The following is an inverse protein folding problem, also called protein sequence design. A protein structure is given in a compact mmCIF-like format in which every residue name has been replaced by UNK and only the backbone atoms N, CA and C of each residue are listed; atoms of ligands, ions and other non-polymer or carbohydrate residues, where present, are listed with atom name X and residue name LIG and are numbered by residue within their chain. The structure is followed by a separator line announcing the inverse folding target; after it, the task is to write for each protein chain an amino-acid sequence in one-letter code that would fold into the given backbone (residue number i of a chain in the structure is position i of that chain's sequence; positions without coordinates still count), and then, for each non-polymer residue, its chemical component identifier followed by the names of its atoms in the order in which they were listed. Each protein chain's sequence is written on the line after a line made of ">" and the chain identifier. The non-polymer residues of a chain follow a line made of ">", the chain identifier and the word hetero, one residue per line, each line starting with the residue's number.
data_IF_991234978772
#
_entry.id   IF_991234978772
#
_cell.length_a   1.000
_cell.length_b   1.000
_cell.length_c   1.000
_cell.angle_alpha   90.00
_cell.angle_beta   90.00
_cell.angle_gamma   90.00
#
_symmetry.space_group_name_H-M   'P 1'
#
loop_
_entity.id
_entity.type
_entity.pdbx_description
1 polymer ?
#
# COMPACT_ATOMS: atom_id res chain seq x y z
N UNK A 1 -61.02 45.17 39.64
CA UNK A 1 -59.78 44.33 38.72
C UNK A 1 -58.40 43.87 39.08
N UNK A 2 -57.93 43.83 40.88
CA UNK A 2 -56.43 43.26 40.65
C UNK A 2 -56.62 41.93 40.85
N UNK A 3 -57.32 41.81 40.71
CA UNK A 3 -57.04 39.33 41.31
C UNK A 3 -56.44 38.64 40.36
N UNK A 4 -56.73 38.73 38.65
CA UNK A 4 -56.56 38.45 37.64
C UNK A 4 -54.82 38.69 37.29
N UNK A 5 -54.46 40.12 37.38
CA UNK A 5 -53.07 40.04 37.54
C UNK A 5 -52.56 39.33 38.07
N UNK A 6 -52.54 39.37 39.06
CA UNK A 6 -52.29 38.60 40.33
C UNK A 6 -52.06 37.37 39.88
N UNK A 7 -52.50 36.67 39.39
CA UNK A 7 -52.80 35.21 38.86
C UNK A 7 -51.42 34.96 37.61
N UNK A 8 -51.81 35.82 36.64
CA UNK A 8 -50.83 35.93 35.46
C UNK A 8 -49.27 36.19 35.97
N UNK A 9 -48.98 37.13 36.43
CA UNK A 9 -47.63 37.50 36.74
C UNK A 9 -47.27 35.98 37.63
N UNK A 10 -47.89 35.22 38.19
CA UNK A 10 -47.74 33.87 39.06
C UNK A 10 -47.48 33.16 37.98
N UNK A 11 -48.17 32.46 36.90
CA UNK A 11 -48.33 31.79 35.99
C UNK A 11 -46.84 31.79 34.87
N UNK A 12 -46.74 33.53 34.64
CA UNK A 12 -45.48 34.36 33.77
C UNK A 12 -44.24 33.51 34.29
N UNK A 13 -44.43 33.85 35.75
CA UNK A 13 -43.24 33.87 36.96
C UNK A 13 -42.66 32.21 36.79
N UNK A 14 -44.07 30.98 36.96
CA UNK A 14 -43.54 29.78 36.82
C UNK A 14 -43.02 28.79 35.29
N UNK A 15 -43.63 29.75 34.63
CA UNK A 15 -43.21 29.01 33.08
C UNK A 15 -42.07 29.75 32.59
N UNK A 16 -41.33 30.58 33.59
CA UNK A 16 -39.72 30.83 33.28
C UNK A 16 -39.03 30.56 34.25
N UNK A 17 -39.39 30.18 35.40
CA UNK A 17 -38.70 29.05 36.15
C UNK A 17 -38.44 27.49 35.43
N UNK A 18 -39.38 26.91 34.58
CA UNK A 18 -39.60 26.41 33.90
C UNK A 18 -38.70 25.59 32.85
N UNK A 19 -38.41 27.11 32.13
CA UNK A 19 -37.87 27.37 30.84
C UNK A 19 -36.42 26.99 31.38
N UNK A 20 -36.36 27.73 32.11
CA UNK A 20 -34.93 28.11 33.08
C UNK A 20 -34.61 26.45 33.38
N UNK A 21 -35.21 26.22 34.31
CA UNK A 21 -34.82 24.64 34.97
C UNK A 21 -34.54 23.48 33.63
N UNK A 22 -35.26 23.65 32.39
CA UNK A 22 -35.01 22.49 31.34
C UNK A 22 -34.08 23.51 30.10
N UNK A 23 -33.79 24.70 30.18
CA UNK A 23 -32.06 24.35 29.68
C UNK A 23 -30.64 24.46 30.39
N UNK A 24 -31.10 24.39 32.22
CA UNK A 24 -29.86 23.72 32.50
C UNK A 24 -29.63 22.35 32.47
N UNK A 25 -30.75 21.65 32.58
CA UNK A 25 -30.53 19.62 32.35
C UNK A 25 -30.43 19.58 30.92
N UNK A 26 -30.36 20.84 29.73
CA UNK A 26 -29.72 20.27 28.28
C UNK A 26 -28.18 20.47 28.56
N UNK A 27 -27.31 19.50 29.51
CA UNK A 27 -26.16 19.80 29.40
C UNK A 27 -25.41 18.52 28.87
N UNK A 28 -25.92 18.37 27.36
CA UNK A 28 -25.49 17.12 26.96
C UNK A 28 -24.00 17.16 26.60
N UNK A 29 -23.26 16.24 27.95
CA UNK A 29 -21.99 15.55 27.70
C UNK A 29 -21.40 15.28 26.36
N UNK A 30 -21.47 16.25 25.60
CA UNK A 30 -20.28 15.99 24.07
C UNK A 30 -18.94 15.52 24.22
N UNK A 31 -19.57 14.33 24.60
CA UNK A 31 -17.83 12.93 24.43
C UNK A 31 -17.11 13.30 23.49
N UNK A 32 -16.21 14.51 23.21
CA UNK A 32 -15.19 14.61 22.44
C UNK A 32 -14.43 13.40 22.25
N UNK A 33 -15.10 12.25 21.24
CA UNK A 33 -14.47 11.31 20.41
C UNK A 33 -12.90 11.80 20.15
N UNK A 34 -11.36 11.78 20.70
CA UNK A 34 -10.75 12.09 20.46
C UNK A 34 -10.12 11.29 19.18
N UNK A 35 -9.87 11.84 18.04
CA UNK A 35 -9.63 11.91 16.92
C UNK A 35 -8.53 10.59 16.46
N UNK A 36 -8.17 9.40 16.55
CA UNK A 36 -7.38 8.24 16.49
C UNK A 36 -6.83 8.48 14.83
N UNK A 37 -4.99 8.36 15.38
CA UNK A 37 -4.57 7.93 13.85
C UNK A 37 -4.31 7.00 13.67
N UNK A 38 -4.40 5.96 14.63
CA UNK A 38 -3.78 4.75 14.13
C UNK A 38 -5.74 3.91 13.66
N UNK A 39 -4.85 2.97 12.35
CA UNK A 39 -6.20 2.60 11.56
C UNK A 39 -7.08 3.70 10.63
N UNK A 40 -6.33 4.95 11.00
CA UNK A 40 -7.34 6.41 10.25
C UNK A 40 -6.88 6.02 8.63
N UNK A 41 -8.22 6.08 7.74
CA UNK A 41 -8.02 6.12 6.44
C UNK A 41 -7.54 7.53 5.90
N UNK A 42 -6.66 7.58 4.89
CA UNK A 42 -6.70 8.70 4.34
C UNK A 42 -7.76 9.63 4.28
N UNK A 43 -9.05 9.32 4.19
CA UNK A 43 -10.31 9.64 3.68
C UNK A 43 -10.14 10.68 5.73
N UNK A 44 -10.49 9.84 6.39
CA UNK A 44 -10.40 10.51 7.82
C UNK A 44 -9.34 11.35 7.62
N UNK A 45 -8.31 10.83 7.60
CA UNK A 45 -6.96 12.45 8.16
C UNK A 45 -7.34 13.76 7.42
N UNK A 46 -7.89 13.32 5.89
CA UNK A 46 -8.09 14.49 5.17
C UNK A 46 -9.57 15.53 5.92
N UNK A 47 -10.31 14.43 6.55
CA UNK A 47 -11.53 14.84 7.52
C UNK A 47 -10.92 15.66 8.67
N UNK A 48 -10.55 14.69 9.14
CA UNK A 48 -9.64 15.44 10.59
C UNK A 48 -8.72 17.16 10.56
N UNK A 49 -8.18 17.05 9.70
CA UNK A 49 -7.46 18.58 9.07
C UNK A 49 -8.34 19.30 8.69
N UNK A 50 -9.15 19.15 8.33
CA UNK A 50 -10.25 19.94 7.45
C UNK A 50 -11.28 20.34 8.73
N UNK A 51 -11.36 19.66 9.50
CA UNK A 51 -12.37 19.55 10.84
C UNK A 51 -11.24 20.30 12.17
N UNK A 52 -10.02 20.60 11.74
CA UNK A 52 -8.90 21.46 12.49
C UNK A 52 -8.86 20.28 14.00
N UNK A 53 -9.14 18.88 13.89
CA UNK A 53 -8.78 18.34 14.66
C UNK A 53 -7.24 17.53 14.83
N UNK A 54 -6.62 17.64 13.30
CA UNK A 54 -5.62 17.25 13.43
C UNK A 54 -4.92 18.30 12.54
N UNK A 55 -3.39 18.37 12.48
CA UNK A 55 -2.36 18.92 11.35
C UNK A 55 -1.82 18.32 10.82
N UNK A 56 -1.02 18.37 9.75
CA UNK A 56 -0.13 17.58 9.06
C UNK A 56 1.36 17.21 10.23
N UNK A 57 1.87 18.16 10.76
CA UNK A 57 2.62 18.49 11.69
C UNK A 57 2.64 17.44 12.81
N UNK A 58 1.32 17.25 13.63
CA UNK A 58 1.43 16.38 14.72
C UNK A 58 1.44 15.01 14.13
N UNK A 59 0.57 14.81 12.63
CA UNK A 59 0.65 14.07 11.83
C UNK A 59 1.54 12.81 11.74
N UNK A 60 2.89 13.79 11.51
CA UNK A 60 4.35 13.03 10.91
C UNK A 60 5.13 13.10 12.54
N UNK A 61 4.73 14.13 13.36
CA UNK A 61 5.24 14.03 15.14
C UNK A 61 4.59 12.46 15.34
N UNK A 62 3.59 11.77 15.04
CA UNK A 62 3.51 10.72 15.54
C UNK A 62 3.88 9.16 15.04
N UNK A 63 3.57 9.49 13.61
CA UNK A 63 4.06 8.75 12.45
C UNK A 63 5.98 8.35 12.81
N UNK A 64 6.70 9.65 13.24
CA UNK A 64 8.11 9.62 13.77
C UNK A 64 8.14 8.73 15.22
N UNK A 65 7.32 9.26 15.95
CA UNK A 65 6.87 8.26 17.29
C UNK A 65 6.92 7.24 17.24
N UNK A 66 6.04 6.58 16.03
CA UNK A 66 5.55 5.02 16.07
C UNK A 66 6.96 4.26 15.53
N UNK A 67 7.45 5.31 14.69
CA UNK A 67 9.11 4.57 14.03
C UNK A 67 10.16 4.75 14.95
N UNK A 68 10.19 5.44 15.87
CA UNK A 68 11.35 5.40 17.12
C UNK A 68 10.76 4.17 18.00
N UNK A 69 9.40 3.69 18.50
CA UNK A 69 8.88 2.66 19.25
C UNK A 69 9.11 1.38 18.40
N UNK A 70 8.87 1.61 17.35
CA UNK A 70 9.16 0.12 16.41
C UNK A 70 10.07 -0.29 15.75
N UNK A 71 10.90 0.34 15.29
CA UNK A 71 11.63 0.48 14.42
C UNK A 71 13.40 -0.33 14.72
N UNK A 72 13.15 -0.40 16.09
CA UNK A 72 14.40 -0.68 16.96
C UNK A 72 14.80 -2.39 16.71
N UNK A 73 12.90 -3.01 16.45
CA UNK A 73 12.47 -4.75 16.29
C UNK A 73 12.40 -4.74 14.54
N UNK A 74 11.60 -3.95 14.76
CA UNK A 74 10.70 -4.40 12.66
C UNK A 74 11.81 -3.52 12.33
N UNK A 75 12.53 -2.69 12.01
CA UNK A 75 13.35 -2.36 10.63
C UNK A 75 12.35 -1.85 9.80
N UNK A 76 11.16 -1.34 9.60
CA UNK A 76 10.23 -0.94 7.78
C UNK A 76 11.09 0.17 8.08
N UNK A 77 11.86 1.02 8.56
CA UNK A 77 12.31 1.97 7.86
C UNK A 77 13.73 2.25 8.21
N UNK A 78 14.79 2.46 7.01
CA UNK A 78 15.68 2.83 6.92
C UNK A 78 16.34 4.01 7.34
N UNK A 79 15.41 5.09 6.54
CA UNK A 79 15.55 6.90 7.09
C UNK A 79 14.56 7.58 7.43
N UNK A 80 14.38 8.15 8.13
CA UNK A 80 13.31 9.31 8.24
C UNK A 80 14.15 10.42 7.71
N UNK A 81 13.11 10.77 6.81
CA UNK A 81 13.31 12.55 6.03
C UNK A 81 13.98 13.80 7.06
N UNK A 82 14.34 13.95 7.34
CA UNK A 82 15.15 15.28 8.22
C UNK A 82 14.71 16.85 8.62
N UNK A 83 13.79 16.77 6.92
CA UNK A 83 12.64 17.69 6.47
C UNK A 83 11.46 17.41 6.90
N UNK A 84 10.94 16.36 6.84
CA UNK A 84 9.55 15.89 6.70
C UNK A 84 8.73 16.72 7.86
N UNK A 85 9.03 17.44 9.28
CA UNK A 85 8.49 18.24 10.20
C UNK A 85 8.93 19.36 9.39
N UNK A 86 9.43 20.12 8.46
CA UNK A 86 9.21 21.16 7.75
C UNK A 86 7.78 20.99 6.38
N UNK A 87 8.21 20.09 6.35
CA UNK A 87 7.28 19.58 5.10
C UNK A 87 5.64 19.79 5.66
N UNK A 88 5.93 19.03 6.42
CA UNK A 88 3.99 18.80 7.46
C UNK A 88 4.00 20.67 7.90
N UNK A 89 4.64 21.28 8.69
CA UNK A 89 4.35 23.02 9.10
C UNK A 89 4.26 23.70 7.34
N UNK A 90 4.65 23.45 6.56
CA UNK A 90 4.45 23.99 4.95
C UNK A 90 3.07 23.72 4.44
N UNK A 91 2.86 22.52 4.70
CA UNK A 91 1.29 21.97 4.06
C UNK A 91 0.36 22.48 5.14
N UNK A 92 0.56 22.36 6.51
CA UNK A 92 -0.33 23.09 7.52
C UNK A 92 -0.64 24.44 7.17
N UNK A 93 0.32 25.50 6.57
CA UNK A 93 0.64 27.11 6.52
C UNK A 93 -0.47 27.03 5.09
N UNK A 94 -0.15 26.06 4.43
CA UNK A 94 -0.97 26.05 2.70
C UNK A 94 -2.21 25.83 3.32
N UNK A 95 -2.81 25.07 4.34
CA UNK A 95 -4.02 24.64 4.50
C UNK A 95 -4.76 25.70 5.07
N UNK A 96 -3.98 26.49 5.83
CA UNK A 96 -4.70 27.75 6.46
C UNK A 96 -5.02 29.23 5.83
N UNK A 97 -3.76 29.13 4.79
CA UNK A 97 -4.11 30.12 3.65
C UNK A 97 -5.56 30.07 2.49
N UNK A 98 -5.66 28.90 2.70
CA UNK A 98 -6.76 28.51 1.64
C UNK A 98 -6.51 28.71 0.42
N UNK A 99 -4.93 28.28 -0.06
CA UNK A 99 -4.50 28.50 -1.41
C UNK A 99 -5.55 27.56 -2.77
N UNK A 100 -6.01 28.46 -3.85
CA UNK A 100 -6.69 27.68 -4.86
C UNK A 100 -6.28 26.83 -5.73
N UNK A 101 -7.24 25.75 -6.10
CA UNK A 101 -6.51 24.21 -7.13
C UNK A 101 -5.98 23.17 -5.84
N UNK A 102 -6.24 23.72 -4.25
CA UNK A 102 -5.98 22.87 -3.51
C UNK A 102 -7.14 21.26 -3.52
N UNK A 103 -5.67 20.11 -4.14
CA UNK A 103 -6.72 18.67 -4.38
C UNK A 103 -6.81 18.27 -3.09
N UNK A 104 -7.57 17.78 -2.05
CA UNK A 104 -7.60 17.72 -1.16
C UNK A 104 -7.36 16.05 -1.03
N UNK A 105 -6.70 15.54 -1.69
CA UNK A 105 -6.42 14.07 -1.52
C UNK A 105 -5.03 13.38 -0.52
N UNK A 106 -3.77 13.89 -1.35
CA UNK A 106 -2.93 13.50 -0.61
C UNK A 106 -1.98 15.04 0.00
N UNK A 107 -2.46 15.72 0.07
CA UNK A 107 -2.03 17.12 0.76
C UNK A 107 -1.56 16.89 2.38
N UNK A 108 -0.50 17.20 2.74
CA UNK A 108 -0.51 17.13 4.41
C UNK A 108 -0.46 15.49 4.61
N UNK A 109 -0.68 14.60 3.63
CA UNK A 109 -0.40 13.06 3.97
C UNK A 109 1.00 12.53 4.03
N UNK A 110 2.20 12.25 5.34
CA UNK A 110 2.94 11.23 4.82
C UNK A 110 2.86 10.13 4.51
N UNK A 111 4.10 9.80 3.12
CA UNK A 111 4.10 8.39 2.58
C UNK A 111 5.76 8.08 2.59
N UNK A 112 6.00 6.73 2.79
CA UNK A 112 7.14 6.24 3.10
C UNK A 112 7.24 5.31 1.88
N UNK A 113 8.55 5.71 1.16
CA UNK A 113 9.03 5.26 0.28
C UNK A 113 10.15 3.98 0.04
N UNK A 114 10.01 2.60 -0.35
CA UNK A 114 10.77 1.85 -0.58
C UNK A 114 12.35 2.47 -1.59
N UNK A 115 13.74 1.92 -0.01
CA UNK A 115 14.55 2.51 -0.77
C UNK A 115 15.47 2.46 -2.26
N UNK A 116 14.99 1.98 -3.06
CA UNK A 116 15.30 1.81 -4.60
C UNK A 116 14.44 2.93 -5.34
N UNK A 117 13.61 3.99 -4.56
CA UNK A 117 13.19 5.29 -5.44
C UNK A 117 13.75 6.29 -5.14
N UNK A 118 14.26 6.83 -6.13
CA UNK A 118 14.83 8.33 -6.19
C UNK A 118 13.99 9.39 -5.33
N UNK A 119 14.73 10.15 -4.66
CA UNK A 119 14.45 11.46 -4.34
C UNK A 119 15.79 12.38 -4.14
N UNK A 120 15.54 13.79 -4.59
CA UNK A 120 16.51 14.64 -4.48
C UNK A 120 16.53 15.07 -2.83
N UNK A 121 16.02 14.86 -1.72
CA UNK A 121 15.82 14.96 -0.70
C UNK A 121 17.21 14.40 -0.09
N UNK A 122 17.64 15.00 1.17
CA UNK A 122 18.28 14.93 2.26
C UNK A 122 18.77 13.09 2.79
N UNK A 123 18.37 12.24 1.62
CA UNK A 123 18.22 10.82 1.81
C UNK A 123 19.06 10.12 1.20
N UNK A 124 19.32 8.93 1.42
CA UNK A 124 20.08 7.78 0.46
C UNK A 124 19.33 7.15 -0.39
N UNK A 125 19.45 6.70 -1.67
CA UNK A 125 18.81 6.06 -2.47
C UNK A 125 19.87 4.39 -2.84
N UNK A 126 19.48 3.67 -2.17
CA UNK A 126 20.53 2.61 -1.91
C UNK A 126 19.83 1.18 -2.61
N UNK A 127 19.10 0.89 -2.95
CA UNK A 127 18.55 -0.50 -2.97
C UNK A 127 18.64 -1.28 -1.86
N UNK A 128 19.17 -0.99 -0.87
CA UNK A 128 19.70 -1.41 0.78
C UNK A 128 21.00 -2.17 0.33
N UNK A 129 22.15 -1.64 -0.02
CA UNK A 129 23.53 -2.08 -0.54
C UNK A 129 24.53 -0.74 -0.56
N UNK A 130 25.38 -0.99 0.31
CA UNK A 130 26.81 -0.78 0.71
C UNK A 130 27.13 0.48 -0.28
N UNK A 131 27.26 -0.15 -1.31
CA UNK A 131 27.65 0.25 -2.92
C UNK A 131 27.47 1.57 -3.46
N UNK A 132 26.36 1.84 -2.52
CA UNK A 132 25.22 2.82 -3.14
C UNK A 132 25.23 4.28 -2.13
N UNK A 133 25.70 3.58 -0.86
CA UNK A 133 25.33 4.65 0.06
C UNK A 133 26.51 5.85 0.16
N UNK A 134 25.25 7.16 0.33
CA UNK A 134 26.22 8.56 -0.17
C UNK A 134 25.35 8.71 -1.56
N UNK A 135 25.41 7.71 -2.39
CA UNK A 135 25.37 8.22 -4.04
C UNK A 135 24.28 9.18 -3.76
N UNK A 136 24.32 10.39 -4.87
CA UNK A 136 23.66 11.79 -5.16
C UNK A 136 22.66 11.60 -6.01
N UNK A 137 21.35 11.10 -6.01
CA UNK A 137 20.55 10.93 -7.24
C UNK A 137 20.36 12.27 -8.13
N UNK A 138 20.18 12.19 -9.88
CA UNK A 138 20.40 13.17 -10.51
C UNK A 138 18.91 14.56 -10.56
N UNK A 139 17.92 13.69 -9.96
CA UNK A 139 16.50 14.00 -9.68
C UNK A 139 15.84 13.10 -8.92
N UNK A 140 14.45 13.71 -8.63
CA UNK A 140 13.64 13.11 -8.32
C UNK A 140 13.09 11.71 -9.17
N UNK A 141 12.31 10.86 -8.38
CA UNK A 141 11.14 9.66 -9.49
C UNK A 141 10.25 10.16 -9.91
N UNK A 142 9.93 9.75 -11.31
CA UNK A 142 8.58 9.84 -11.84
C UNK A 142 7.28 10.07 -10.94
N UNK A 143 7.64 8.92 -9.82
CA UNK A 143 6.30 9.03 -8.60
C UNK A 143 6.37 10.10 -7.72
N UNK A 144 7.69 10.38 -7.11
CA UNK A 144 7.77 11.37 -6.12
C UNK A 144 7.64 13.08 -6.83
N UNK A 145 8.10 13.27 -7.83
CA UNK A 145 7.46 14.43 -8.46
C UNK A 145 6.28 15.03 -8.62
N UNK A 146 5.39 13.34 -8.96
CA UNK A 146 3.44 13.51 -8.50
C UNK A 146 3.46 13.63 -7.01
N UNK A 147 4.09 12.82 -6.20
CA UNK A 147 3.48 12.74 -4.82
C UNK A 147 4.20 15.04 -4.42
N UNK A 148 5.22 15.22 -5.07
CA UNK A 148 5.45 16.57 -4.35
C UNK A 148 4.29 17.91 -5.03
N UNK A 149 3.58 17.43 -6.09
CA UNK A 149 2.68 18.24 -6.83
C UNK A 149 1.58 18.15 -6.56
N UNK A 150 0.94 16.53 -5.70
CA UNK A 150 0.06 16.22 -4.97
C UNK A 150 -0.22 17.03 -3.62
N UNK A 151 0.96 17.45 -3.12
CA UNK A 151 1.77 17.73 -2.01
C UNK A 151 1.56 16.93 -0.41
N UNK A 152 2.24 15.94 -0.85
CA UNK A 152 2.07 14.99 0.33
C UNK A 152 3.40 14.95 0.61
N UNK A 153 3.65 14.82 1.98
CA UNK A 153 5.15 14.80 2.81
C UNK A 153 6.04 13.40 2.46
N UNK A 154 6.86 13.51 2.27
CA UNK A 154 7.72 12.58 2.36
C UNK A 154 8.35 11.93 3.24
N UNK A 155 8.35 10.96 4.56
CA UNK A 155 8.56 11.03 5.66
C UNK A 155 9.62 9.87 6.02
N UNK A 156 10.42 9.06 4.78
CA UNK A 156 11.12 8.93 4.66
C UNK A 156 11.31 7.68 3.98
N UNK A 157 12.64 6.32 3.73
CA UNK A 157 12.97 5.23 3.22
C UNK A 157 12.95 4.30 4.13
N UNK A 158 11.48 3.16 3.30
CA UNK A 158 11.62 1.98 3.85
C UNK A 158 12.61 0.85 3.87
N UNK A 159 12.43 -0.04 4.40
CA UNK A 159 13.60 -1.26 4.16
C UNK A 159 12.73 -2.21 3.06
N UNK A 160 13.97 -3.27 2.15
CA UNK A 160 13.45 -4.00 1.41
C UNK A 160 14.76 -5.32 1.44
N UNK A 161 14.24 -6.57 0.69
CA UNK A 161 15.17 -7.22 -0.12
C UNK A 161 16.48 -6.60 -0.94
N UNK A 162 17.55 -6.30 -0.74
CA UNK A 162 18.43 -6.45 -1.21
C UNK A 162 18.91 -6.22 -2.56
N UNK A 163 18.62 -4.83 -3.53
CA UNK A 163 18.81 -5.34 -5.19
C UNK A 163 17.43 -5.52 -5.53
N UNK A 164 16.51 -5.08 -4.54
CA UNK A 164 14.81 -5.73 -4.58
C UNK A 164 14.93 -7.27 -4.64
N UNK A 165 15.73 -8.34 -3.94
CA UNK A 165 15.70 -9.77 -4.09
C UNK A 165 16.70 -9.91 -5.50
N UNK A 166 16.90 -9.43 -6.12
CA UNK A 166 18.24 -10.03 -7.13
C UNK A 166 19.54 -9.70 -7.16
N UNK A 167 20.30 -9.95 -5.62
CA UNK A 167 21.67 -9.75 -5.47
C UNK A 167 21.80 -11.43 -5.33
N UNK A 168 21.05 -12.43 -4.71
CA UNK A 168 21.47 -13.60 -4.61
C UNK A 168 19.78 -14.75 -4.10
N UNK A 169 20.26 -15.59 -4.91
CA UNK A 169 18.86 -16.78 -4.87
C UNK A 169 18.66 -17.07 -3.28
N UNK A 170 19.35 -16.90 -2.60
CA UNK A 170 19.79 -17.46 -1.28
C UNK A 170 19.25 -16.79 -0.04
N UNK A 171 20.03 -15.05 -0.07
CA UNK A 171 19.51 -14.15 0.72
C UNK A 171 18.17 -14.30 0.55
N UNK A 172 17.62 -13.59 2.34
CA UNK A 172 16.66 -14.24 2.54
C UNK A 172 15.80 -13.01 2.31
N UNK A 173 14.31 -12.85 2.21
CA UNK A 173 13.50 -11.93 2.24
C UNK A 173 13.42 -10.83 3.44
N UNK A 174 13.44 -9.35 2.62
CA UNK A 174 13.70 -8.18 3.59
C UNK A 174 15.01 -8.04 4.48
N UNK A 175 16.19 -8.96 3.82
CA UNK A 175 17.34 -8.69 4.37
C UNK A 175 18.66 -7.38 3.29
N UNK A 176 18.56 -6.25 3.94
CA UNK A 176 19.65 -5.69 2.88
C UNK A 176 20.83 -5.52 4.07
N UNK A 177 22.10 -5.40 2.92
CA UNK A 177 23.17 -5.02 4.38
C UNK A 177 23.29 -3.42 4.68
N UNK A 178 22.42 -2.61 4.69
CA UNK A 178 21.83 -1.37 5.37
C UNK A 178 21.19 -1.24 6.25
N UNK A 179 19.91 -2.11 5.48
CA UNK A 179 18.58 -2.32 6.70
C UNK A 179 18.43 -3.54 7.82
N UNK A 180 19.77 -4.65 7.79
CA UNK A 180 19.89 -5.73 8.09
C UNK A 180 18.71 -6.50 7.84
N UNK A 181 18.29 -7.47 8.45
CA UNK A 181 16.88 -8.41 8.35
C UNK A 181 15.46 -7.54 8.55
N UNK A 182 14.49 -7.04 7.68
CA UNK A 182 13.29 -7.20 8.29
C UNK A 182 12.20 -8.85 7.67
N UNK A 183 11.44 -8.74 8.67
CA UNK A 183 10.35 -9.95 8.04
C UNK A 183 8.97 -9.93 8.27
N UNK A 184 8.08 -9.68 7.65
CA UNK A 184 8.33 -11.09 7.01
C UNK A 184 7.64 -10.69 4.99
N UNK A 185 8.57 -11.29 4.15
CA UNK A 185 8.24 -11.40 2.65
C UNK A 185 9.15 -10.28 2.14
N UNK A 186 9.08 -10.26 1.09
CA UNK A 186 9.84 -9.18 0.29
C UNK A 186 8.95 -9.02 -1.50
N UNK A 187 10.20 -8.42 -2.41
CA UNK A 187 11.11 -7.01 -1.58
C UNK A 187 10.73 -5.66 -1.19
N UNK A 188 9.36 -5.27 -1.33
CA UNK A 188 8.62 -4.18 -0.31
C UNK A 188 8.57 -4.33 0.97
N UNK A 189 9.65 -5.48 1.46
CA UNK A 189 9.47 -5.85 3.02
C UNK A 189 8.95 -4.86 4.10
N UNK A 190 9.65 -3.59 4.52
CA UNK A 190 9.64 -2.53 5.01
C UNK A 190 8.50 -1.24 4.88
N UNK A 191 8.40 -1.36 2.84
CA UNK A 191 6.96 -0.72 3.32
C UNK A 191 5.65 -1.42 3.49
N UNK A 192 5.30 -2.65 3.85
CA UNK A 192 4.45 -3.13 3.73
C UNK A 192 4.39 -3.15 5.45
N UNK A 193 5.33 -3.93 5.92
CA UNK A 193 5.44 -3.75 7.80
C UNK A 193 4.80 -2.03 8.27
N UNK A 194 5.63 -1.20 7.40
CA UNK A 194 5.55 0.17 7.87
C UNK A 194 3.89 0.67 8.07
N UNK A 195 3.16 0.49 6.57
CA UNK A 195 1.93 0.60 6.85
C UNK A 195 0.95 -0.26 8.07
N UNK A 196 1.58 -1.51 8.21
CA UNK A 196 0.40 -2.55 9.13
C UNK A 196 0.42 -2.23 10.50
N UNK A 197 1.62 -1.69 11.07
CA UNK A 197 1.96 -1.78 12.41
C UNK A 197 1.77 -0.21 12.80
N UNK A 198 1.37 0.68 11.76
CA UNK A 198 0.90 2.36 12.25
C UNK A 198 2.38 3.25 12.08
N UNK A 199 3.35 3.07 11.19
CA UNK A 199 4.78 4.12 11.25
C UNK A 199 4.34 4.87 10.07
N UNK A 200 3.53 4.34 8.93
CA UNK A 200 2.49 5.66 8.15
C UNK A 200 1.48 4.82 7.33
N UNK A 201 0.15 5.58 7.24
CA UNK A 201 -0.73 5.57 6.50
C UNK A 201 -0.60 4.98 5.34
N UNK A 202 0.46 5.52 4.34
CA UNK A 202 0.38 4.65 3.08
C UNK A 202 2.05 4.63 2.86
N UNK A 203 2.64 3.86 1.88
CA UNK A 203 4.00 3.19 1.60
C UNK A 203 3.42 3.35 -0.23
N UNK A 204 4.95 3.47 -0.79
CA UNK A 204 4.87 3.18 -1.93
C UNK A 204 5.96 1.65 -1.71
N UNK A 205 5.62 0.60 -2.63
CA UNK A 205 6.95 -0.36 -3.08
C UNK A 205 7.15 -0.69 -4.32
N UNK A 206 7.92 -1.23 -4.93
CA UNK A 206 8.42 -1.83 -6.47
C UNK A 206 8.03 -3.49 -6.49
N UNK A 207 7.30 -3.75 -7.86
CA UNK A 207 7.29 -5.31 -8.18
C UNK A 207 7.47 -5.54 -9.47
N UNK A 208 8.35 -6.36 -9.72
CA UNK A 208 9.16 -7.02 -10.63
C UNK A 208 8.71 -8.44 -10.83
N UNK A 209 8.14 -9.45 -9.62
CA UNK A 209 7.30 -10.11 -9.61
C UNK A 209 7.10 -10.57 -7.84
N UNK A 210 5.90 -10.80 -7.42
CA UNK A 210 5.59 -10.81 -6.12
C UNK A 210 5.83 -9.65 -5.04
N UNK A 211 6.80 -8.69 -5.55
CA UNK A 211 7.47 -8.17 -4.50
C UNK A 211 6.64 -6.79 -4.02
N UNK A 212 5.67 -6.58 -4.46
CA UNK A 212 4.30 -5.73 -3.24
C UNK A 212 3.18 -6.68 -3.19
N UNK A 213 2.62 -8.05 -3.75
CA UNK A 213 1.70 -8.60 -3.54
C UNK A 213 1.76 -9.50 -2.39
N UNK A 214 3.07 -10.13 -2.18
CA UNK A 214 3.51 -11.07 -1.31
C UNK A 214 3.85 -10.09 -0.36
N UNK A 215 4.13 -9.27 -0.14
CA UNK A 215 4.70 -8.51 1.18
C UNK A 215 3.89 -8.31 1.80
N UNK A 216 2.51 -7.39 1.27
CA UNK A 216 1.31 -6.86 1.32
C UNK A 216 0.44 -8.09 2.32
N UNK A 217 0.54 -9.03 1.39
CA UNK A 217 -0.44 -10.35 1.98
C UNK A 217 0.14 -10.76 3.12
N UNK A 218 1.22 -10.83 3.49
CA UNK A 218 1.76 -11.52 4.79
C UNK A 218 2.30 -10.35 5.74
N UNK A 219 2.04 -9.31 5.57
CA UNK A 219 1.63 -8.39 6.26
C UNK A 219 0.08 -7.85 6.84
N UNK A 220 -0.74 -8.03 6.03
CA UNK A 220 -2.00 -8.10 6.44
C UNK A 220 -2.30 -6.65 5.54
N UNK A 221 -1.95 -5.96 4.94
CA UNK A 221 -2.32 -4.90 4.26
C UNK A 221 -2.77 -4.72 2.53
N UNK A 222 -3.48 -4.25 2.09
CA UNK A 222 -3.39 -3.79 0.88
C UNK A 222 -2.78 -3.89 -0.12
N UNK A 223 -2.43 -4.61 -1.06
CA UNK A 223 -0.98 -4.20 -1.85
C UNK A 223 -1.86 -4.16 -3.20
N UNK A 224 -1.36 -3.07 -3.97
CA UNK A 224 -1.97 -2.58 -5.45
C UNK A 224 -1.02 -2.74 -6.45
N UNK A 225 -0.68 -3.79 -7.08
CA UNK A 225 0.27 -3.93 -8.54
C UNK A 225 0.05 -3.30 -10.24
N UNK A 226 0.18 -2.24 -9.77
CA UNK A 226 -0.84 -1.72 -11.60
C UNK A 226 -0.44 -2.34 -12.94
N UNK A 227 -1.15 -2.48 -13.99
CA UNK A 227 -0.60 -2.22 -15.13
C UNK A 227 0.65 -1.59 -15.24
N UNK A 228 1.54 -2.11 -15.51
CA UNK A 228 3.05 -1.88 -16.30
C UNK A 228 3.12 -0.74 -17.21
N UNK A 229 3.43 0.08 -16.77
CA UNK A 229 3.49 1.90 -17.34
C UNK A 229 2.48 2.42 -17.32
N UNK A 230 1.76 1.98 -15.92
CA UNK A 230 0.61 2.87 -15.86
C UNK A 230 0.48 4.52 -14.80
N UNK A 231 1.87 3.98 -13.66
CA UNK A 231 3.59 4.66 -12.96
C UNK A 231 4.36 4.92 -14.08
N UNK A 232 4.56 6.03 -14.16
CA UNK A 232 6.03 6.59 -14.70
C UNK A 232 7.15 5.65 -13.75
N UNK A 233 7.76 4.85 -14.53
CA UNK A 233 8.53 4.29 -13.47
C UNK A 233 10.49 4.69 -13.35
N UNK A 234 10.68 5.98 -14.13
CA UNK A 234 11.72 6.42 -14.35
C UNK A 234 11.93 7.10 -13.08
N UNK A 235 13.47 6.70 -12.41
CA UNK A 235 14.09 7.53 -11.58
C UNK A 235 14.59 6.25 -10.39
N UNK A 236 14.45 4.78 -10.70
CA UNK A 236 13.66 4.05 -9.60
C UNK A 236 15.03 2.83 -10.14
N UNK A 237 15.80 2.58 -9.19
CA UNK A 237 16.72 1.47 -9.15
C UNK A 237 15.81 0.09 -9.73
N UNK A 238 16.21 -0.89 -10.53
CA UNK A 238 15.44 -1.62 -11.40
C UNK A 238 15.60 -3.05 -11.21
N UNK A 239 14.74 -4.39 -11.56
CA UNK A 239 15.24 -5.38 -12.09
C UNK A 239 15.00 -5.69 -13.69
N UNK A 240 13.69 -5.37 -14.05
CA UNK A 240 13.21 -5.94 -15.28
C UNK A 240 12.68 -4.63 -15.57
N UNK A 241 12.75 -3.88 -17.16
CA UNK A 241 11.88 -2.80 -17.50
C UNK A 241 10.73 -3.63 -18.34
N UNK A 242 10.26 -4.76 -18.45
CA UNK A 242 9.49 -5.56 -18.73
C UNK A 242 8.28 -5.56 -18.01
N UNK A 243 8.38 -5.78 -17.03
CA UNK A 243 8.16 -6.35 -15.79
C UNK A 243 7.19 -5.42 -14.31
N UNK A 244 8.85 -4.31 -14.61
CA UNK A 244 8.72 -3.60 -12.85
C UNK A 244 7.37 -2.27 -13.61
N UNK A 245 6.82 -2.54 -12.05
CA UNK A 245 5.87 -1.27 -11.71
C UNK A 245 6.73 -0.49 -11.10
N UNK A 246 7.19 0.75 -11.09
CA UNK A 246 7.91 1.89 -10.17
C UNK A 246 9.26 0.84 -10.78
N UNK A 247 10.26 1.88 -11.55
CA UNK A 247 11.71 1.11 -12.19
C UNK A 247 12.38 1.72 -13.24
N UNK A 248 12.95 2.30 -13.88
CA UNK A 248 13.30 3.20 -14.87
C UNK A 248 13.22 2.23 -16.25
N UNK A 249 12.92 2.85 -17.09
CA UNK A 249 12.12 2.16 -18.65
C UNK A 249 12.96 3.00 -19.60
N UNK A 250 13.25 2.60 -20.63
CA UNK A 250 13.95 3.74 -21.82
C UNK A 250 12.91 3.82 -22.51
N UNK A 251 11.68 3.28 -22.89
CA UNK A 251 10.37 4.08 -23.62
C UNK A 251 9.63 4.34 -22.14
N UNK A 252 9.62 4.43 -20.81
CA UNK A 252 9.06 4.98 -19.85
C UNK A 252 8.30 5.99 -20.37
N UNK A 253 8.36 6.89 -20.82
CA UNK A 253 7.20 8.02 -21.36
C UNK A 253 6.65 7.24 -22.64
N UNK A 254 6.55 6.22 -23.60
CA UNK A 254 5.68 6.35 -24.20
C UNK A 254 4.64 4.65 -23.26
N UNK A 255 5.30 4.03 -22.75
CA UNK A 255 4.78 3.19 -21.72
C UNK A 255 3.84 3.69 -20.93
N UNK A 256 4.17 5.26 -20.13
CA UNK A 256 3.41 6.00 -19.63
C UNK A 256 2.51 6.44 -19.89
N UNK A 257 2.65 7.36 -21.71
CA UNK A 257 1.69 7.28 -22.01
C UNK A 257 0.58 6.80 -22.53
N UNK A 258 1.27 5.02 -23.22
CA UNK A 258 -0.10 4.29 -23.64
C UNK A 258 -0.88 4.04 -22.53
N UNK A 259 -0.29 3.59 -21.05
CA UNK A 259 -1.37 2.93 -19.96
C UNK A 259 -2.08 4.06 -19.65
N UNK A 260 -1.64 5.49 -19.81
CA UNK A 260 -2.62 6.67 -19.52
C UNK A 260 -3.68 6.62 -19.49
N UNK A 261 -4.36 6.15 -20.72
CA UNK A 261 -5.49 5.54 -21.65
C UNK A 261 -6.50 5.12 -20.31
N UNK A 262 -5.96 4.30 -19.39
CA UNK A 262 -6.11 3.24 -18.25
C UNK A 262 -6.66 4.10 -17.32
N UNK A 263 -6.29 5.18 -17.06
CA UNK A 263 -6.24 6.33 -16.14
C UNK A 263 -7.44 7.04 -15.91
N UNK A 264 -8.95 6.37 -15.05
CA UNK A 264 -10.65 7.06 -15.36
C UNK A 264 -10.14 8.48 -14.95
N UNK A 265 -11.27 9.08 -16.26
CA UNK A 265 -12.24 10.07 -15.46
C UNK A 265 -12.12 10.91 -13.97
N UNK A 266 -11.62 11.40 -13.43
CA UNK A 266 -11.43 11.36 -11.94
C UNK A 266 -11.34 10.80 -10.85
N UNK A 267 -10.24 9.67 -11.10
CA UNK A 267 -9.36 9.05 -10.78
C UNK A 267 -10.38 7.61 -10.44
N UNK A 268 -9.41 6.77 -9.81
CA UNK A 268 -10.09 5.51 -9.25
C UNK A 268 -10.84 5.57 -7.59
N UNK A 269 -10.97 6.59 -7.17
CA UNK A 269 -11.82 6.83 -5.69
C UNK A 269 -13.73 6.36 -6.11
N UNK A 270 -13.89 6.45 -7.58
CA UNK A 270 -15.15 6.28 -7.87
C UNK A 270 -15.57 5.02 -7.92
N UNK A 271 -14.40 3.82 -7.87
CA UNK A 271 -14.84 2.44 -7.72
C UNK A 271 -14.58 1.56 -6.65
N UNK A 272 -14.53 2.89 -5.38
CA UNK A 272 -14.85 2.06 -4.10
C UNK A 272 -16.23 1.70 -3.80
N UNK A 273 -16.86 0.54 -4.66
CA UNK A 273 -17.95 0.22 -4.17
C UNK A 273 -18.16 -0.55 -3.19
N UNK A 274 -19.27 -0.83 -2.18
CA UNK A 274 -19.61 -1.71 -1.25
C UNK A 274 -20.07 -3.10 -1.82
N UNK A 275 -20.49 -3.24 -2.90
CA UNK A 275 -21.55 -4.05 -3.64
C UNK A 275 -20.50 -4.23 -4.63
N UNK A 276 -19.19 -3.69 -5.40
CA UNK A 276 -18.29 -4.27 -6.07
C UNK A 276 -18.27 -5.79 -6.68
N UNK A 277 -18.50 -6.60 -5.82
CA UNK A 277 -18.42 -7.82 -6.20
C UNK A 277 -19.79 -8.05 -7.02
N UNK A 278 -20.90 -7.79 -6.53
CA UNK A 278 -21.84 -8.00 -7.01
C UNK A 278 -21.90 -8.19 -8.95
N UNK A 279 -22.68 -9.43 -9.36
CA UNK A 279 -22.76 -9.32 -10.52
C UNK A 279 -21.10 -9.88 -11.42
N UNK A 280 -20.20 -9.92 -10.41
CA UNK A 280 -18.94 -10.13 -11.02
C UNK A 280 -18.54 -11.85 -11.00
N UNK A 281 -17.79 -11.88 -12.28
CA UNK A 281 -17.29 -13.76 -12.15
C UNK A 281 -16.07 -13.52 -11.87
N UNK A 282 -15.51 -14.52 -10.79
CA UNK A 282 -14.24 -14.31 -10.56
C UNK A 282 -13.80 -15.94 -10.79
N UNK A 283 -12.62 -16.11 -11.70
CA UNK A 283 -11.97 -17.69 -11.61
C UNK A 283 -11.12 -17.91 -10.71
N UNK A 284 -11.23 -18.79 -9.88
CA UNK A 284 -10.44 -19.71 -8.77
C UNK A 284 -9.81 -20.71 -9.14
N UNK A 285 -7.95 -20.76 -9.56
CA UNK A 285 -7.27 -21.52 -10.06
C UNK A 285 -7.00 -22.46 -9.42
N UNK A 286 -8.12 -23.36 -8.74
CA UNK A 286 -7.43 -24.52 -8.18
C UNK A 286 -6.05 -25.47 -8.20
N UNK A 287 -5.43 -25.77 -9.51
CA UNK A 287 -4.61 -26.24 -9.89
C UNK A 287 -3.47 -25.52 -10.79
N UNK A 288 -2.57 -24.91 -10.36
CA UNK A 288 -1.70 -25.98 -9.18
C UNK A 288 -1.76 -25.31 -8.06
N UNK A 289 -2.59 -24.01 -7.71
CA UNK A 289 -2.35 -23.25 -6.76
C UNK A 289 -2.79 -23.16 -5.51
N UNK A 290 -3.86 -24.39 -5.62
CA UNK A 290 -4.55 -24.82 -4.31
C UNK A 290 -4.73 -26.46 -4.42
N UNK A 291 -3.62 -26.70 -5.12
CA UNK A 291 -3.35 -28.29 -5.26
C UNK A 291 -2.55 -28.86 -3.86
N UNK A 292 -2.97 -28.29 -2.56
CA UNK A 292 -2.13 -28.67 -1.45
C UNK A 292 -2.41 -30.27 -1.15
N UNK A 293 -1.04 -30.82 -0.66
CA UNK A 293 -0.98 -32.19 0.50
C UNK A 293 -1.91 -32.54 1.00
N UNK A 294 -2.88 -33.48 0.91
CA UNK A 294 -3.35 -33.74 1.68
C UNK A 294 -3.33 -34.36 2.94
N UNK A 295 -3.77 -33.38 4.22
CA UNK A 295 -3.64 -33.14 5.88
C UNK A 295 -2.33 -32.17 6.17
N UNK A 296 -2.03 -31.81 5.01
CA UNK A 296 -0.93 -30.47 4.88
C UNK A 296 -1.44 -29.29 5.59
N UNK A 297 -1.46 -28.57 6.51
CA UNK A 297 -1.87 -27.13 7.25
C UNK A 297 -2.02 -26.35 6.07
N UNK A 298 -1.91 -25.93 4.95
CA UNK A 298 -2.07 -25.20 4.21
C UNK A 298 -3.35 -25.68 3.32
N UNK A 299 -3.80 -27.50 3.38
CA UNK A 299 -4.59 -27.59 2.76
C UNK A 299 -6.05 -27.30 4.16
N UNK A 300 -5.78 -27.23 4.82
CA UNK A 300 -6.45 -27.46 6.03
C UNK A 300 -7.08 -25.62 6.39
N UNK A 301 -5.69 -25.14 5.77
CA UNK A 301 -6.14 -23.37 6.37
C UNK A 301 -6.82 -22.66 5.43
N UNK A 302 -7.31 -22.97 4.21
CA UNK A 302 -8.37 -23.14 3.45
C UNK A 302 -10.27 -23.26 4.03
N UNK A 303 -9.36 -23.66 5.20
CA UNK A 303 -10.51 -24.13 6.33
C UNK A 303 -10.11 -23.58 7.88
N UNK A 304 -9.33 -23.98 7.98
CA UNK A 304 -8.02 -23.89 9.58
C UNK A 304 -7.01 -24.08 9.62
N UNK A 305 -5.52 -23.21 10.26
CA UNK A 305 -4.78 -23.19 9.74
C UNK A 305 -3.14 -23.73 10.37
N UNK A 306 -1.45 -23.06 10.38
CA UNK A 306 -1.09 -22.99 9.11
C UNK A 306 0.39 -23.34 9.04
N UNK A 307 1.49 -22.54 8.59
CA UNK A 307 2.83 -22.43 9.06
C UNK A 307 4.10 -23.48 8.39
N UNK A 308 5.54 -23.44 8.01
CA UNK A 308 6.33 -22.34 8.24
C UNK A 308 8.40 -22.55 7.99
N UNK A 309 9.19 -22.01 8.44
CA UNK A 309 10.26 -22.28 8.35
C UNK A 309 11.45 -22.45 6.94
N UNK A 310 12.85 -22.30 6.68
CA UNK A 310 13.77 -21.68 7.05
C UNK A 310 15.14 -22.14 6.43
N UNK A 311 16.19 -21.13 6.32
CA UNK A 311 17.39 -21.20 5.47
C UNK A 311 18.61 -20.49 6.20
N UNK A 312 20.10 -20.78 5.51
CA UNK A 312 21.08 -20.10 5.83
C UNK A 312 22.28 -19.19 4.80
N UNK A 313 23.01 -18.46 5.55
CA UNK A 313 24.03 -17.95 4.16
C UNK A 313 24.35 -18.03 3.00
N UNK A 314 24.66 -16.78 2.32
CA UNK A 314 24.20 -15.92 1.04
C UNK A 314 25.13 -15.31 0.81
N UNK A 315 25.50 -15.09 -0.76
CA UNK A 315 26.40 -14.59 -1.24
C UNK A 315 25.61 -13.25 -2.35
N UNK A 316 26.84 -13.19 -4.04
CA UNK A 316 26.35 -12.20 -4.94
C UNK A 316 26.39 -13.18 -5.85
N UNK A 317 25.86 -14.19 -6.30
CA UNK A 317 25.87 -15.05 -7.04
C UNK A 317 25.30 -14.67 -8.55
N UNK A 318 23.95 -13.77 -8.14
CA UNK A 318 22.73 -13.52 -9.11
C UNK A 318 24.18 -12.43 -10.40
N UNK A 319 24.87 -11.29 -9.31
CA UNK A 319 25.62 -10.61 -10.06
C UNK A 319 26.51 -11.30 -11.64
N UNK A 320 27.24 -12.28 -11.08
CA UNK A 320 27.95 -13.07 -11.30
C UNK A 320 27.35 -13.92 -12.34
N UNK A 321 26.28 -14.66 -12.59
CA UNK A 321 25.01 -14.89 -13.76
C UNK A 321 24.77 -13.70 -14.79
N UNK A 322 24.72 -12.68 -14.06
CA UNK A 322 24.33 -11.65 -15.05
C UNK A 322 25.55 -10.61 -15.52
N UNK A 323 26.68 -10.78 -15.37
CA UNK A 323 27.77 -10.17 -15.97
C UNK A 323 28.10 -11.36 -17.01
N UNK A 324 28.17 -12.06 -16.61
CA UNK A 324 29.00 -13.49 -17.88
C UNK A 324 27.16 -13.67 -19.28
N UNK A 325 26.33 -12.45 -19.16
CA UNK A 325 25.77 -12.75 -19.99
C UNK A 325 25.60 -11.86 -21.34
N UNK A 326 25.54 -12.42 -22.41
CA UNK A 326 25.74 -11.07 -23.55
C UNK A 326 24.28 -10.36 -23.81
N UNK A 327 23.63 -10.07 -22.60
CA UNK A 327 22.23 -9.63 -23.03
C UNK A 327 21.04 -10.91 -23.33
N UNK A 328 20.27 -10.25 -24.38
CA UNK A 328 19.19 -11.17 -24.87
C UNK A 328 19.56 -11.80 -26.59
N UNK A 329 19.63 -12.89 -25.90
CA UNK A 329 20.11 -13.87 -27.55
C UNK A 329 19.20 -14.75 -27.87
N UNK A 330 19.14 -15.82 -28.70
CA UNK A 330 18.10 -16.35 -28.98
C UNK A 330 17.32 -17.36 -28.41
N UNK A 331 18.17 -17.67 -27.07
CA UNK A 331 17.83 -18.54 -25.48
C UNK A 331 16.65 -17.77 -25.26
N UNK A 332 17.18 -16.27 -24.54
CA UNK A 332 16.29 -15.76 -23.87
C UNK A 332 14.76 -15.22 -24.53
N UNK A 333 15.62 -14.96 -26.22
CA UNK A 333 13.90 -14.79 -27.18
C UNK A 333 13.28 -16.18 -26.87
N UNK A 334 13.78 -17.08 -27.29
CA UNK A 334 12.39 -18.52 -26.93
C UNK A 334 12.00 -18.49 -25.44
N UNK A 335 13.02 -17.92 -24.75
CA UNK A 335 12.12 -18.25 -22.85
C UNK A 335 10.78 -17.02 -23.26
N UNK A 336 11.06 -15.83 -23.92
CA UNK A 336 10.19 -15.10 -23.89
C UNK A 336 9.19 -15.12 -24.88
N UNK A 337 9.03 -15.89 -25.64
CA UNK A 337 8.21 -16.28 -26.62
C UNK A 337 7.06 -17.56 -25.68
N UNK A 338 7.96 -18.37 -25.24
CA UNK A 338 7.79 -19.26 -24.29
C UNK A 338 6.67 -18.57 -23.18
N UNK A 339 7.06 -18.04 -22.20
CA UNK A 339 6.17 -17.21 -21.54
C UNK A 339 5.32 -16.27 -22.24
N UNK A 340 5.32 -15.76 -23.24
CA UNK A 340 3.89 -15.53 -24.09
C UNK A 340 3.60 -16.22 -24.58
N UNK A 341 3.71 -17.63 -24.61
CA UNK A 341 2.82 -18.55 -25.02
C UNK A 341 2.03 -19.25 -23.74
N UNK A 342 2.58 -18.92 -22.98
CA UNK A 342 2.09 -19.89 -21.26
C UNK A 342 1.05 -18.53 -20.78
N UNK A 343 1.10 -17.56 -21.39
CA UNK A 343 0.18 -16.35 -20.85
C UNK A 343 -0.90 -16.35 -21.53
N UNK A 344 -0.79 -16.43 -22.90
CA UNK A 344 -2.01 -16.74 -23.93
C UNK A 344 -3.20 -17.70 -23.98
N UNK A 345 -2.30 -19.17 -23.70
CA UNK A 345 -3.03 -20.44 -23.32
C UNK A 345 -3.57 -21.00 -22.68
N UNK A 346 -2.72 -20.52 -21.13
CA UNK A 346 -3.00 -20.39 -19.88
C UNK A 346 -4.37 -19.47 -19.64
N UNK A 347 -3.55 -17.98 -18.61
CA UNK A 347 -4.16 -16.95 -18.33
C UNK A 347 -5.52 -16.29 -19.34
N UNK A 348 -4.73 -15.99 -20.55
CA UNK A 348 -5.86 -14.76 -21.15
C UNK A 348 -7.01 -15.66 -22.00
N UNK A 349 -6.55 -17.00 -22.10
CA UNK A 349 -7.27 -18.14 -22.47
C UNK A 349 -8.34 -18.42 -21.31
N UNK A 350 -8.60 -18.42 -20.32
CA UNK A 350 -8.70 -18.94 -19.13
C UNK A 350 -9.86 -17.66 -18.81
N UNK A 351 -9.41 -16.78 -18.66
CA UNK A 351 -10.00 -15.34 -18.62
C UNK A 351 -11.43 -15.20 -19.49
N UNK A 352 -10.96 -15.51 -20.79
CA UNK A 352 -12.04 -15.26 -21.99
C UNK A 352 -12.64 -16.24 -21.96
N UNK A 353 -12.51 -17.42 -22.14
CA UNK A 353 -13.63 -18.86 -22.58
C UNK A 353 -14.58 -18.69 -21.13
N UNK A 354 -14.18 -18.32 -19.66
CA UNK A 354 -14.81 -18.73 -18.82
C UNK A 354 -15.26 -17.14 -18.68
N UNK A 355 -15.35 -15.65 -19.28
CA UNK A 355 -15.71 -14.29 -19.37
C UNK A 355 -15.80 -13.98 -17.77
N UNK A 356 -14.74 -14.00 -17.57
CA UNK A 356 -14.11 -13.78 -16.24
C UNK A 356 -13.68 -12.06 -16.13
N UNK A 357 -14.24 -11.21 -15.19
CA UNK A 357 -13.82 -10.26 -14.32
C UNK A 357 -12.45 -10.41 -14.21
N UNK A 358 -12.15 -11.01 -12.62
CA UNK A 358 -10.83 -11.41 -12.55
C UNK A 358 -10.63 -12.76 -12.58
N UNK A 359 -9.30 -13.15 -12.54
CA UNK A 359 -8.72 -14.34 -11.73
C UNK A 359 -8.70 -13.78 -9.82
N UNK A 360 -8.26 -15.39 -9.25
CA UNK A 360 -8.48 -15.32 -7.90
C UNK A 360 -7.21 -16.63 -7.45
N UNK A 361 -6.54 -16.21 -6.55
CA UNK A 361 -5.47 -16.86 -6.13
C UNK A 361 -5.25 -16.73 -4.87
N UNK A 362 -4.63 -18.09 -3.84
CA UNK A 362 -3.84 -17.43 -2.39
C UNK A 362 -2.91 -16.33 -3.06
N UNK A 363 -2.88 -15.85 -1.17
CA UNK A 363 -1.44 -15.05 -1.24
C UNK A 363 -1.50 -13.64 -2.14
N UNK A 364 -0.76 -14.17 -3.37
CA UNK A 364 -0.09 -13.29 -4.42
C UNK A 364 0.29 -14.56 -5.11
N UNK A 365 0.05 -15.81 -5.64
CA UNK A 365 0.66 -16.65 -6.06
C UNK A 365 -0.15 -16.33 -7.76
N UNK A 366 -0.86 -15.46 -8.52
CA UNK A 366 -0.92 -15.35 -9.78
C UNK A 366 0.25 -14.63 -10.10
N UNK A 367 1.02 -13.86 -9.31
CA UNK A 367 1.97 -12.59 -9.44
C UNK A 367 3.02 -13.11 -10.66
N UNK A 368 3.43 -14.22 -10.87
CA UNK A 368 4.68 -14.52 -11.99
C UNK A 368 3.27 -14.46 -13.27
N UNK A 369 2.24 -14.99 -13.34
CA UNK A 369 1.58 -14.90 -14.41
C UNK A 369 1.14 -13.83 -14.98
N UNK A 370 1.28 -12.68 -13.95
CA UNK A 370 0.33 -11.37 -13.95
C UNK A 370 1.71 -10.40 -14.81
N UNK A 371 2.56 -11.01 -14.18
CA UNK A 371 3.89 -9.74 -14.60
C UNK A 371 4.48 -10.24 -16.24
N UNK A 372 4.46 -11.07 -16.58
CA UNK A 372 4.88 -11.46 -18.16
C UNK A 372 4.00 -10.50 -19.37
N UNK A 373 3.20 -9.81 -18.90
CA UNK A 373 1.89 -9.40 -19.99
C UNK A 373 2.03 -8.08 -18.94
N UNK A 374 3.00 -8.07 -17.73
CA UNK A 374 2.29 -6.36 -17.04
C UNK A 374 1.08 -6.15 -17.26
N UNK A 375 0.28 -7.55 -16.34
CA UNK A 375 -0.62 -6.84 -15.87
C UNK A 375 -1.57 -6.81 -14.63
N UNK A 376 -2.55 -5.64 -14.30
CA UNK A 376 -2.42 -5.85 -12.85
C UNK A 376 -2.94 -6.60 -11.97
N UNK A 377 -2.71 -6.67 -10.17
CA UNK A 377 -3.12 -7.25 -9.32
C UNK A 377 -3.12 -6.58 -7.98
N UNK A 378 -4.14 -7.29 -7.35
CA UNK A 378 -4.51 -6.06 -6.14
C UNK A 378 -4.55 -7.27 -5.02
N UNK A 379 -4.28 -7.30 -4.11
CA UNK A 379 -3.61 -8.43 -2.80
C UNK A 379 -4.62 -7.79 -1.94
N UNK A 380 -5.41 -8.53 -0.96
CA UNK A 380 -6.63 -8.44 0.49
C UNK A 380 -6.01 -9.02 1.53
N UNK A 381 -6.35 -8.30 2.09
CA UNK A 381 -6.37 -9.59 3.55
C UNK A 381 -7.40 -10.42 3.78
N UNK A 382 -7.41 -11.84 3.58
CA UNK A 382 -8.74 -12.69 3.66
C UNK A 382 -8.54 -13.73 5.11
N UNK A 383 -7.61 -13.87 5.68
CA UNK A 383 -7.73 -14.07 7.29
C UNK A 383 -6.40 -13.91 8.00
N UNK A 384 -6.61 -15.12 9.22
CA UNK A 384 -5.11 -15.30 9.82
C UNK A 384 -5.15 -16.21 10.12
N UNK A 385 -3.53 -17.10 10.39
CA UNK A 385 -2.79 -17.57 11.31
C UNK A 385 -3.38 -18.25 12.19
N UNK A 386 -2.94 -19.86 12.72
CA UNK A 386 -3.36 -20.34 14.04
C UNK A 386 -2.51 -19.72 15.06
N UNK A 387 -1.65 -19.19 14.31
CA UNK A 387 -0.65 -18.42 15.29
C UNK A 387 -0.62 -16.91 15.41
N UNK A 388 -1.26 -16.81 14.74
CA UNK A 388 -2.01 -15.06 14.21
C UNK A 388 -1.12 -14.39 12.82
N UNK A 389 -0.55 -15.15 12.30
CA UNK A 389 0.31 -14.62 11.07
C UNK A 389 -0.93 -14.27 9.60
N UNK A 390 -0.84 -12.73 8.98
CA UNK A 390 -2.17 -12.79 8.22
C UNK A 390 -1.76 -13.35 7.00
N UNK A 391 -2.87 -13.87 5.91
CA UNK A 391 -2.90 -14.23 4.82
C UNK A 391 -3.47 -13.13 3.71
N UNK A 392 -3.27 -12.58 2.50
CA UNK A 392 -4.18 -12.35 1.88
C UNK A 392 -4.70 -13.20 0.82
N UNK A 393 -5.74 -12.45 -0.52
CA UNK A 393 -5.97 -13.29 -1.45
C UNK A 393 -5.44 -12.09 -2.49
N UNK A 394 -5.59 -13.05 -3.82
CA UNK A 394 -5.27 -11.70 -4.68
C UNK A 394 -6.07 -11.56 -5.94
N UNK A 395 -6.56 -10.95 -6.18
CA UNK A 395 -7.18 -10.67 -7.48
C UNK A 395 -6.49 -10.33 -9.08
N UNK A 396 -6.40 -10.62 -9.92
CA UNK A 396 -5.81 -10.31 -11.16
C UNK A 396 -6.29 -10.05 -12.48
N UNK A 397 -6.19 -9.35 -13.46
CA UNK A 397 -7.04 -9.00 -14.33
C UNK A 397 -6.05 -8.40 -15.65
N UNK A 398 -6.74 -8.33 -16.64
CA UNK A 398 -6.47 -7.76 -17.96
C UNK A 398 -5.61 -6.18 -17.88
N UNK A 399 -5.29 -5.58 -18.77
CA UNK A 399 -4.28 -4.43 -18.71
C UNK A 399 -5.03 -3.40 -18.55
N UNK A 400 -5.83 -2.46 -17.87
CA UNK A 400 -6.58 -1.19 -17.66
C UNK A 400 -7.67 -1.80 -17.26
N UNK A 401 -7.73 -2.98 -16.22
CA UNK A 401 -8.80 -3.61 -14.97
C UNK A 401 -8.66 -3.36 -13.76
N UNK A 402 -7.55 -2.31 -13.46
CA UNK A 402 -7.68 -1.41 -11.93
C UNK A 402 -8.65 -1.16 -11.59
N UNK A 403 -9.59 -0.58 -12.37
CA UNK A 403 -11.50 -0.03 -11.83
C UNK A 403 -12.21 -0.90 -11.02
N UNK A 404 -12.02 -2.02 -12.01
CA UNK A 404 -12.61 -3.36 -11.71
C UNK A 404 -11.92 -4.19 -10.98
N UNK A 405 -10.68 -4.17 -10.72
CA UNK A 405 -10.06 -4.81 -9.54
C UNK A 405 -10.08 -4.38 -8.10
N UNK A 406 -10.46 -2.66 -8.39
CA UNK A 406 -10.77 -2.25 -7.27
C UNK A 406 -11.84 -2.25 -6.60
N UNK A 407 -13.58 -1.94 -7.35
CA UNK A 407 -14.36 -2.78 -6.93
C UNK A 407 -14.78 -4.10 -6.54
N UNK A 408 -14.00 -5.03 -6.99
CA UNK A 408 -13.90 -6.23 -6.55
C UNK A 408 -13.22 -6.68 -5.06
N UNK A 409 -11.95 -6.13 -4.94
CA UNK A 409 -11.29 -5.91 -3.71
C UNK A 409 -11.63 -4.80 -2.62
N UNK A 410 -12.52 -3.64 -2.69
CA UNK A 410 -13.01 -2.91 -1.85
C UNK A 410 -13.86 -3.88 -1.34
N UNK A 411 -15.14 -4.43 -2.38
CA UNK A 411 -16.25 -5.23 -1.88
C UNK A 411 -15.75 -6.05 -0.94
N UNK A 412 -15.08 -6.71 -1.53
CA UNK A 412 -14.28 -8.19 -0.58
C UNK A 412 -14.41 -7.46 0.81
N UNK A 413 -13.07 -6.40 1.03
CA UNK A 413 -13.06 -5.60 2.15
C UNK A 413 -14.13 -5.63 3.16
N UNK A 414 -14.54 -4.56 2.37
CA UNK A 414 -16.24 -3.92 2.97
C UNK A 414 -17.27 -5.32 3.56
N UNK A 415 -17.45 -6.14 2.68
CA UNK A 415 -18.54 -7.33 3.19
C UNK A 415 -17.42 -8.14 4.35
N UNK A 416 -16.16 -8.05 4.03
CA UNK A 416 -15.11 -9.19 5.54
C UNK A 416 -14.75 -8.63 6.69
N UNK A 417 -13.96 -7.25 6.22
CA UNK A 417 -13.37 -6.12 7.50
C UNK A 417 -12.65 -7.08 8.45
N UNK A 418 -11.66 -8.19 7.87
CA UNK A 418 -10.68 -8.98 8.37
C UNK A 418 -9.58 -8.45 9.46
N UNK A 419 -9.07 -6.48 8.71
CA UNK A 419 -7.94 -6.19 9.29
C UNK A 419 -8.25 -6.14 10.69
N UNK A 420 -6.72 -6.87 11.31
CA UNK A 420 -6.63 -6.22 12.42
C UNK A 420 -5.35 -5.93 13.02
N UNK A 421 -4.99 -4.91 13.43
CA UNK A 421 -3.35 -4.09 13.85
C UNK A 421 -2.79 -5.30 14.24
N UNK A 422 -1.56 -5.48 14.28
CA UNK A 422 -0.81 -6.72 15.19
C UNK A 422 -0.36 -6.51 16.21
N UNK A 423 -0.49 -7.22 17.44
CA UNK A 423 -0.56 -6.60 18.49
C UNK A 423 0.90 -7.16 18.97
N UNK A 424 1.65 -6.00 19.75
CA UNK A 424 3.00 -6.35 20.46
C UNK A 424 3.15 -7.08 21.72
N UNK A 425 4.38 -7.99 21.95
CA UNK A 425 4.25 -8.73 23.32
C UNK A 425 5.08 -7.66 24.17
N UNK A 426 4.97 -7.32 25.02
CA UNK A 426 5.80 -6.07 26.31
C UNK A 426 7.17 -6.40 26.15
#
# INVERSE_FOLDING_TARGET
>A
MSSSASMLNLQISLLLLISFALSLSVSQSSTYHVFSIKEASVVDLQNAFKQNQLTSRKLVEFYIGEIRRLNLVLRGVIEVNPDALYQADLADQQRKSKVPGLLYGLHGIPILLKNNIAIEDKLNTTAGSFALLKSIVPRDAGVVMKLRKARAIILGKASLSEWANFCSLAAPNGWSAIGGQVDPYGSSSGSAISVAVNMVAVSLGTETDGSILCPTSFNGVVGIKPTVGLTSRAGVIQVSPRQDTIGFDYCDAQATKEASKYIPRGGYMQFLKVDGLKGKRLGIVRNPFFNFANGSDLSQVFESHFQTEMIKEFGQEIFLVVDATNGIEDTEKNALLNLAKLTRYGFEKTMIENKLDALVTPRADAAPVLVIRGYPGISVLAGFDNNGVPFGIAFGGFKGSEPKLIEIAYGFEQATKIRKPPSFKP
#
